data_IF_462502050025
#
_entry.id   IF_462502050025
#
_cell.length_a   1.000
_cell.length_b   1.000
_cell.length_c   1.000
_cell.angle_alpha   90.00
_cell.angle_beta   90.00
_cell.angle_gamma   90.00
#
_symmetry.space_group_name_H-M   'P 1'
#
loop_
_entity.id
_entity.type
_entity.pdbx_description
1 polymer ?
#
# COMPACT_ATOMS: atom_id res chain seq x y z
N UNK A 1 15.60 -5.43 31.85
CA UNK A 1 15.95 -5.08 30.33
C UNK A 1 15.53 -3.80 29.97
N UNK A 2 16.33 -2.81 29.75
CA UNK A 2 16.45 -1.69 29.30
C UNK A 2 15.56 -2.11 27.98
N UNK A 3 14.13 -1.35 27.49
CA UNK A 3 13.98 -1.00 25.90
C UNK A 3 15.26 -0.56 25.64
N UNK A 4 15.26 -1.07 24.78
CA UNK A 4 16.43 -0.16 23.36
C UNK A 4 15.47 0.82 22.77
N UNK A 5 16.44 1.75 22.78
CA UNK A 5 15.66 3.55 22.16
C UNK A 5 15.59 3.20 20.58
N UNK A 6 14.51 2.98 20.42
CA UNK A 6 14.19 2.44 18.93
C UNK A 6 15.35 3.56 17.69
N UNK A 7 15.86 2.67 17.18
CA UNK A 7 16.89 3.59 16.22
C UNK A 7 16.15 4.69 15.23
N UNK A 8 17.05 5.68 15.77
CA UNK A 8 16.11 6.95 14.78
C UNK A 8 16.96 7.71 14.20
N UNK A 9 18.08 7.12 13.61
CA UNK A 9 19.64 7.52 12.94
C UNK A 9 18.89 7.95 11.39
N UNK A 10 18.06 7.37 11.05
CA UNK A 10 16.99 7.41 9.66
C UNK A 10 16.60 8.32 9.24
N UNK A 11 16.02 9.38 10.59
CA UNK A 11 15.83 10.75 10.74
C UNK A 11 16.34 12.22 10.40
N UNK A 12 17.95 11.28 10.46
CA UNK A 12 18.85 12.38 11.01
C UNK A 12 19.73 12.32 9.36
N UNK A 13 20.46 13.05 9.08
CA UNK A 13 21.40 13.60 8.38
C UNK A 13 22.74 13.11 9.06
N UNK A 14 24.02 13.00 7.85
CA UNK A 14 24.96 12.78 8.80
C UNK A 14 25.38 14.32 9.34
N UNK A 15 25.18 15.32 9.53
CA UNK A 15 25.82 16.08 10.17
C UNK A 15 24.77 16.31 11.34
N UNK A 16 23.88 15.32 11.82
CA UNK A 16 23.19 15.47 13.18
C UNK A 16 21.83 16.16 12.58
N UNK A 17 21.48 16.97 11.90
CA UNK A 17 19.94 17.48 10.83
C UNK A 17 19.21 16.66 10.88
N UNK A 18 17.79 16.91 11.32
CA UNK A 18 16.91 16.19 10.68
C UNK A 18 16.41 16.19 9.19
N UNK A 19 16.11 15.45 8.74
CA UNK A 19 15.75 15.50 7.23
C UNK A 19 14.42 16.41 7.20
N UNK A 20 14.24 16.98 6.20
CA UNK A 20 13.15 17.85 6.16
C UNK A 20 12.64 17.52 4.68
N UNK A 21 11.21 17.60 5.02
CA UNK A 21 10.28 17.25 3.15
C UNK A 21 9.80 18.34 2.56
N UNK A 22 10.41 19.20 2.07
CA UNK A 22 10.63 20.65 1.51
C UNK A 22 8.93 20.68 0.45
N UNK A 23 8.85 19.05 0.37
CA UNK A 23 7.55 18.82 -1.09
C UNK A 23 7.29 17.42 -0.33
N UNK A 24 6.48 16.84 -0.60
CA UNK A 24 5.79 15.84 -0.61
C UNK A 24 6.62 14.47 -1.76
N UNK A 25 6.99 14.63 -2.71
CA UNK A 25 7.77 13.66 -3.49
C UNK A 25 9.32 13.80 -3.17
N UNK A 26 9.94 14.56 -2.65
CA UNK A 26 11.23 14.46 -1.87
C UNK A 26 11.45 14.79 -0.40
N UNK A 27 13.24 14.47 -0.39
CA UNK A 27 13.97 14.96 0.97
C UNK A 27 14.90 15.97 0.76
N UNK A 28 15.30 16.49 1.58
CA UNK A 28 16.35 17.01 1.79
C UNK A 28 17.60 16.87 2.71
N UNK A 29 18.55 16.99 3.00
CA UNK A 29 19.67 16.97 4.01
C UNK A 29 20.04 18.14 3.70
N UNK A 30 19.81 19.21 4.93
CA UNK A 30 20.40 20.65 5.33
C UNK A 30 20.75 20.93 6.62
N UNK A 31 21.79 19.75 7.21
CA UNK A 31 22.87 20.35 7.77
C UNK A 31 24.43 20.26 7.30
N UNK A 32 24.15 19.91 6.29
CA UNK A 32 25.22 20.37 5.40
C UNK A 32 26.06 21.51 5.32
N UNK A 33 26.98 21.99 4.62
CA UNK A 33 27.04 23.55 3.94
C UNK A 33 26.28 23.78 2.67
N UNK A 34 25.90 22.39 1.89
CA UNK A 34 24.92 22.89 0.91
C UNK A 34 23.49 21.61 1.11
N UNK A 35 22.45 22.21 0.78
CA UNK A 35 21.52 21.36 1.04
C UNK A 35 21.40 20.15 -0.10
N UNK A 36 21.08 19.39 0.14
CA UNK A 36 20.97 18.27 -1.07
C UNK A 36 19.59 17.85 -0.87
N UNK A 37 18.69 17.78 -1.98
CA UNK A 37 17.62 17.80 -1.89
C UNK A 37 17.47 15.83 -3.20
N UNK A 38 17.11 15.09 -2.56
CA UNK A 38 16.72 14.08 -3.15
C UNK A 38 14.85 13.63 -3.75
N UNK A 39 14.58 13.76 -5.15
CA UNK A 39 13.43 13.30 -5.67
C UNK A 39 13.26 12.16 -5.50
N UNK A 40 12.22 11.86 -5.07
CA UNK A 40 11.54 9.81 -4.40
C UNK A 40 10.05 9.99 -5.72
N UNK A 41 9.95 10.68 -6.67
CA UNK A 41 8.52 10.83 -7.28
C UNK A 41 8.21 11.70 -8.18
N UNK A 42 8.21 11.69 -9.02
CA UNK A 42 7.66 12.72 -10.42
C UNK A 42 6.76 13.85 -9.99
N UNK A 43 5.51 13.41 -8.76
CA UNK A 43 3.94 13.82 -8.58
C UNK A 43 3.88 13.18 -7.00
N UNK A 44 2.98 13.68 -6.22
CA UNK A 44 2.42 12.91 -4.68
C UNK A 44 1.28 12.44 -5.43
N UNK A 45 0.88 12.30 -6.56
CA UNK A 45 -0.24 11.25 -7.27
C UNK A 45 0.57 9.67 -7.50
N UNK A 46 2.24 10.01 -8.20
CA UNK A 46 2.72 8.87 -8.02
C UNK A 46 2.99 7.89 -6.68
N UNK A 47 2.66 8.51 -5.78
CA UNK A 47 2.70 8.20 -4.22
C UNK A 47 1.60 6.92 -3.84
N UNK A 48 0.57 8.25 -3.89
CA UNK A 48 -1.18 8.18 -2.98
C UNK A 48 -2.00 7.55 -4.04
N UNK A 49 -1.66 7.46 -5.44
CA UNK A 49 -2.68 6.90 -6.73
C UNK A 49 -2.33 5.66 -7.10
N UNK A 50 -2.24 4.24 -6.83
CA UNK A 50 -1.40 3.24 -7.38
C UNK A 50 -2.68 2.22 -7.69
N UNK A 51 -2.28 1.56 -8.35
CA UNK A 51 -3.46 0.39 -8.44
C UNK A 51 -3.08 -1.31 -8.22
N UNK A 52 -4.12 -1.51 -7.55
CA UNK A 52 -3.75 -3.03 -7.35
C UNK A 52 -4.72 -4.05 -7.75
N UNK A 53 -4.32 -5.24 -9.03
CA UNK A 53 -5.19 -5.60 -9.51
C UNK A 53 -4.80 -7.39 -9.67
N UNK A 54 -5.87 -7.89 -9.01
CA UNK A 54 -5.74 -9.30 -9.13
C UNK A 54 -6.47 -10.17 -9.41
N UNK A 55 -5.92 -11.00 -10.35
CA UNK A 55 -6.91 -12.47 -11.09
C UNK A 55 -6.73 -13.71 -10.03
N UNK A 56 -8.46 -14.22 -10.23
CA UNK A 56 -8.80 -15.29 -9.59
C UNK A 56 -9.25 -16.32 -10.11
N UNK A 57 -8.89 -17.44 -10.24
CA UNK A 57 -9.33 -19.07 -11.15
C UNK A 57 -9.81 -19.99 -9.96
N UNK A 58 -10.32 -21.17 -10.22
CA UNK A 58 -10.13 -22.27 -9.34
C UNK A 58 -8.78 -22.97 -10.14
N UNK A 59 -8.40 -23.84 -9.02
CA UNK A 59 -7.38 -25.03 -9.31
C UNK A 59 -7.42 -25.52 -10.57
N UNK A 60 -8.29 -25.91 -11.60
CA UNK A 60 -8.47 -25.82 -13.04
C UNK A 60 -8.43 -25.31 -13.87
N UNK A 61 -8.27 -23.70 -13.52
CA UNK A 61 -8.45 -22.68 -14.11
C UNK A 61 -9.76 -21.67 -14.73
N UNK A 62 -10.63 -22.57 -14.00
CA UNK A 62 -12.03 -22.00 -14.72
C UNK A 62 -12.54 -20.71 -13.50
N UNK A 63 -12.68 -20.11 -14.15
CA UNK A 63 -13.14 -18.40 -13.98
C UNK A 63 -14.35 -18.57 -12.99
N UNK A 64 -14.40 -17.57 -12.01
CA UNK A 64 -15.96 -17.60 -11.20
C UNK A 64 -17.26 -17.63 -11.36
N UNK A 65 -17.25 -16.63 -12.69
CA UNK A 65 -18.29 -16.91 -13.48
C UNK A 65 -19.43 -15.72 -12.74
N UNK A 66 -20.67 -15.68 -13.15
CA UNK A 66 -21.99 -14.99 -12.76
C UNK A 66 -21.95 -15.60 -10.96
N UNK A 67 -21.72 -16.98 -11.08
CA UNK A 67 -22.48 -17.92 -10.10
C UNK A 67 -21.60 -17.55 -8.49
N UNK A 68 -20.23 -17.49 -9.07
CA UNK A 68 -18.96 -18.11 -7.50
C UNK A 68 -18.49 -16.53 -7.28
N UNK A 69 -18.08 -15.70 -8.43
CA UNK A 69 -17.60 -14.18 -8.12
C UNK A 69 -18.11 -13.56 -6.49
N UNK A 70 -19.02 -14.09 -5.93
CA UNK A 70 -19.66 -13.64 -4.81
C UNK A 70 -19.22 -14.37 -3.50
N UNK A 71 -18.54 -15.22 -4.11
CA UNK A 71 -17.73 -16.08 -3.15
C UNK A 71 -16.42 -16.40 -2.68
N UNK A 72 -15.61 -15.11 -3.20
CA UNK A 72 -14.57 -14.90 -2.90
C UNK A 72 -14.64 -13.40 -2.59
N UNK A 73 -14.44 -13.14 -1.14
CA UNK A 73 -13.73 -11.86 -1.05
C UNK A 73 -12.60 -11.28 -0.96
N UNK A 74 -11.88 -10.27 -1.25
CA UNK A 74 -10.82 -9.86 -1.07
C UNK A 74 -10.66 -8.27 -0.07
N UNK A 75 -9.86 -8.69 0.28
CA UNK A 75 -9.30 -7.15 1.81
C UNK A 75 -8.30 -7.04 1.69
N UNK A 76 -7.84 -5.91 1.21
CA UNK A 76 -6.49 -4.64 1.04
C UNK A 76 -6.23 -3.86 2.00
N UNK A 77 -5.72 -4.46 3.34
CA UNK A 77 -5.28 -3.41 3.88
C UNK A 77 -3.95 -2.48 3.87
N UNK A 78 -4.03 -1.28 3.90
CA UNK A 78 -2.97 -0.19 3.53
C UNK A 78 -2.56 0.70 4.33
N UNK A 79 -1.87 1.41 4.44
CA UNK A 79 -1.82 2.87 5.16
C UNK A 79 -2.40 3.67 4.68
N UNK A 80 -2.94 4.74 6.04
CA UNK A 80 -3.83 5.79 5.70
C UNK A 80 -3.24 7.09 5.48
N UNK A 81 -2.28 7.08 5.97
CA UNK A 81 -1.01 8.76 5.90
C UNK A 81 -1.04 9.47 7.32
N UNK A 82 -2.07 8.47 8.23
CA UNK A 82 -2.25 9.14 9.67
C UNK A 82 -1.74 8.26 10.51
N UNK A 83 -0.65 7.24 10.42
CA UNK A 83 -0.23 6.49 11.19
C UNK A 83 -1.04 5.26 11.59
N UNK A 84 -1.77 5.11 10.71
CA UNK A 84 -3.23 4.28 10.90
C UNK A 84 -2.68 3.16 9.54
N UNK A 85 -3.79 2.19 9.74
CA UNK A 85 -4.28 1.35 8.25
C UNK A 85 -5.85 1.42 8.10
N UNK A 86 -5.93 1.33 7.03
CA UNK A 86 -7.54 1.10 6.29
C UNK A 86 -7.69 -0.26 5.57
N UNK A 87 -8.94 -0.73 5.25
CA UNK A 87 -8.79 -2.07 4.66
C UNK A 87 -9.88 -1.54 3.94
N UNK A 88 -9.42 -1.86 2.33
CA UNK A 88 -11.00 -2.20 1.51
C UNK A 88 -11.28 -3.20 0.65
N UNK A 89 -12.79 -3.67 1.06
CA UNK A 89 -13.25 -4.72 0.52
C UNK A 89 -13.52 -5.08 -1.35
N UNK A 90 -13.12 -5.68 -1.53
CA UNK A 90 -13.96 -6.26 -3.13
C UNK A 90 -13.99 -7.35 -3.71
N UNK A 91 -14.97 -7.75 -4.12
CA UNK A 91 -15.19 -8.80 -5.05
C UNK A 91 -14.30 -9.08 -6.39
N UNK A 92 -14.46 -10.25 -7.05
CA UNK A 92 -13.89 -10.60 -8.70
C UNK A 92 -15.31 -10.01 -9.30
N UNK A 93 -14.72 -9.73 -10.18
CA UNK A 93 -16.10 -10.18 -11.15
C UNK A 93 -16.03 -10.88 -12.10
N UNK A 94 -17.19 -11.67 -12.76
CA UNK A 94 -17.17 -12.71 -13.39
C UNK A 94 -15.95 -13.42 -14.13
N UNK A 95 -14.67 -12.83 -14.38
CA UNK A 95 -13.74 -12.91 -14.98
C UNK A 95 -12.79 -13.27 -14.00
N UNK A 96 -13.16 -13.47 -12.99
CA UNK A 96 -11.78 -13.44 -11.94
C UNK A 96 -11.27 -12.37 -11.68
N UNK A 97 -11.08 -11.08 -12.04
CA UNK A 97 -10.68 -9.71 -12.01
C UNK A 97 -10.66 -8.66 -10.75
N UNK A 98 -10.27 -8.67 -9.84
CA UNK A 98 -10.38 -7.95 -8.85
C UNK A 98 -9.14 -6.56 -8.81
N UNK A 99 -9.91 -5.42 -8.97
CA UNK A 99 -9.00 -4.18 -8.84
C UNK A 99 -9.56 -2.73 -7.59
N UNK A 100 -7.97 -2.44 -6.91
CA UNK A 100 -8.00 -1.80 -5.87
C UNK A 100 -7.69 -0.17 -6.58
N UNK A 101 -8.19 1.02 -6.02
CA UNK A 101 -7.64 1.89 -7.18
C UNK A 101 -7.04 2.85 -6.04
N UNK A 102 -6.63 4.28 -5.82
CA UNK A 102 -5.93 5.04 -5.15
C UNK A 102 -5.13 4.49 -3.86
N UNK A 103 -4.60 3.39 -4.03
CA UNK A 103 -3.83 3.26 -3.08
C UNK A 103 -2.39 3.70 -2.84
N UNK A 104 -2.27 4.05 -1.59
CA UNK A 104 -0.97 4.74 -1.13
C UNK A 104 0.18 3.55 -1.62
N UNK A 105 1.13 4.37 -1.78
CA UNK A 105 2.45 3.02 -1.69
C UNK A 105 3.00 2.63 -0.03
N UNK A 106 3.49 1.61 0.03
CA UNK A 106 3.41 1.55 1.89
C UNK A 106 3.04 -0.32 1.88
N UNK A 107 3.30 -0.63 3.27
CA UNK A 107 3.23 -2.01 3.39
C UNK A 107 1.71 -2.26 3.35
N UNK A 108 0.97 -3.25 2.48
CA UNK A 108 -0.05 -4.23 2.35
C UNK A 108 0.01 -5.31 2.62
N UNK A 109 -1.50 -5.48 3.38
CA UNK A 109 -1.71 -7.22 3.74
C UNK A 109 -2.79 -7.13 3.03
N UNK A 110 -2.98 -7.90 1.89
CA UNK A 110 -3.83 -8.89 1.17
C UNK A 110 -4.43 -10.02 1.61
N UNK A 111 -5.99 -10.35 2.44
CA UNK A 111 -6.08 -10.86 2.60
C UNK A 111 -7.52 -11.95 1.23
N UNK A 112 -7.60 -13.12 1.27
CA UNK A 112 -8.55 -13.94 0.68
C UNK A 112 -9.36 -14.58 1.64
N UNK A 113 -10.85 -14.72 1.33
CA UNK A 113 -12.05 -15.15 1.98
C UNK A 113 -12.61 -15.51 1.25
N UNK A 114 -12.76 -17.31 1.34
CA UNK A 114 -13.98 -18.23 0.92
C UNK A 114 -15.06 -17.97 1.60
N UNK A 115 -16.26 -17.80 0.99
CA UNK A 115 -17.73 -16.79 1.59
C UNK A 115 -18.40 -18.80 1.40
N UNK A 116 -18.82 -19.29 2.10
CA UNK A 116 -18.87 -21.39 1.86
C UNK A 116 -20.92 -20.65 1.69
N UNK A 117 -21.39 -19.41 1.90
CA UNK A 117 -22.76 -19.47 2.09
C UNK A 117 -23.20 -18.21 0.84
N UNK A 118 -22.35 -17.75 0.11
CA UNK A 118 -22.89 -16.28 -0.76
C UNK A 118 -22.86 -17.26 -2.15
N UNK A 119 -23.44 -17.84 -2.20
CA UNK A 119 -24.03 -18.61 -3.51
C UNK A 119 -25.77 -17.89 -3.78
N UNK A 120 -25.39 -16.92 -4.60
CA UNK A 120 -26.52 -15.92 -5.14
C UNK A 120 -26.43 -16.08 -6.91
#
# INVERSE_FOLDING_TARGET
FAPGTGNNLFKYDAWGAPYSSPNSSGFSSTGGPETITRKIANSTDDLLYNRVVLSITDLDLTLPGESYKDSVRFLLTHPNGSGSTVTETEYPNANGLVRFDSIPVGIHTLRVVFLSSSDT
#
